data_IF_798893023363
#
_entry.id   IF_798893023363
#
_cell.length_a   1.000
_cell.length_b   1.000
_cell.length_c   1.000
_cell.angle_alpha   90.00
_cell.angle_beta   90.00
_cell.angle_gamma   90.00
#
_symmetry.space_group_name_H-M   'P 1'
#
loop_
_entity.id
_entity.type
_entity.pdbx_description
1 polymer ?
#
# COMPACT_ATOMS: atom_id res chain seq x y z
N UNK A 1 -0.06 12.18 18.49
CA UNK A 1 -0.21 13.25 17.09
C UNK A 1 0.86 12.32 16.08
N UNK A 2 0.13 12.24 14.67
CA UNK A 2 0.65 11.53 13.91
C UNK A 2 1.95 12.44 12.83
N UNK A 3 2.95 12.09 13.18
CA UNK A 3 4.64 12.54 13.05
C UNK A 3 4.70 12.85 11.54
N UNK A 4 4.53 11.83 10.54
CA UNK A 4 4.33 11.54 9.07
C UNK A 4 2.95 11.85 8.12
N UNK A 5 1.97 12.77 8.51
CA UNK A 5 0.82 12.65 8.50
C UNK A 5 0.34 12.34 6.87
N UNK A 6 1.09 13.05 5.93
CA UNK A 6 0.97 12.88 4.63
C UNK A 6 1.43 11.41 4.21
N UNK A 7 2.53 11.25 4.35
CA UNK A 7 2.96 9.74 4.29
C UNK A 7 1.72 8.84 4.71
N UNK A 8 1.25 8.74 5.83
CA UNK A 8 -0.07 7.90 6.57
C UNK A 8 -0.62 7.98 6.18
N UNK A 9 -1.51 8.72 5.47
CA UNK A 9 -2.73 9.17 4.51
C UNK A 9 -2.07 8.27 3.21
N UNK A 10 -1.16 8.78 2.46
CA UNK A 10 -1.26 8.08 1.10
C UNK A 10 -1.10 6.42 1.42
N UNK A 11 -0.25 5.93 2.60
CA UNK A 11 -0.80 4.34 2.55
C UNK A 11 -1.28 3.86 2.84
N UNK A 12 -2.38 4.90 3.79
CA UNK A 12 -3.82 4.09 4.44
C UNK A 12 -5.05 4.45 3.43
N UNK A 13 -4.92 5.24 2.75
CA UNK A 13 -5.95 5.67 1.28
C UNK A 13 -5.98 3.95 0.73
N UNK A 14 -4.36 4.01 -0.26
CA UNK A 14 -3.68 2.60 -0.93
C UNK A 14 -3.92 1.56 0.08
N UNK A 15 -4.08 1.27 1.11
CA UNK A 15 -4.62 0.30 1.66
C UNK A 15 -5.74 -0.02 2.17
N UNK A 16 -6.73 0.91 2.19
CA UNK A 16 -8.35 0.95 1.34
C UNK A 16 -8.79 0.47 0.40
N UNK A 17 -7.85 1.03 -0.15
CA UNK A 17 -8.54 0.56 -2.24
C UNK A 17 -8.22 -0.94 -2.46
N UNK A 18 -6.94 -1.21 -1.62
CA UNK A 18 -7.09 -2.64 -1.74
C UNK A 18 -7.86 -3.68 -0.90
N UNK A 19 -8.11 -3.47 0.35
CA UNK A 19 -9.25 -3.77 0.95
C UNK A 19 -10.54 -3.74 0.73
N UNK A 20 -11.12 -2.81 0.12
CA UNK A 20 -12.65 -2.70 -0.97
C UNK A 20 -12.00 -3.29 -2.34
N UNK A 21 -10.99 -3.45 -3.02
CA UNK A 21 -10.91 -4.20 -4.39
C UNK A 21 -11.14 -5.41 -3.88
N UNK A 22 -10.06 -6.45 -3.57
CA UNK A 22 -10.25 -7.61 -2.86
C UNK A 22 -11.56 -7.97 -2.26
N UNK A 23 -12.63 -7.06 -1.80
CA UNK A 23 -13.71 -7.43 -1.45
C UNK A 23 -14.80 -7.36 -2.24
N UNK A 24 -14.66 -6.37 -3.04
CA UNK A 24 -15.65 -6.38 -3.80
C UNK A 24 -15.42 -7.75 -5.13
N UNK A 25 -13.75 -8.41 -5.59
CA UNK A 25 -13.77 -9.15 -6.33
C UNK A 25 -13.60 -10.78 -5.42
N UNK A 26 -13.58 -10.69 -4.13
CA UNK A 26 -14.09 -11.69 -3.51
C UNK A 26 -15.84 -12.20 -3.68
N UNK A 27 -16.79 -10.65 -3.61
CA UNK A 27 -17.74 -11.34 -3.73
C UNK A 27 -18.47 -11.37 -5.13
N UNK A 28 -17.74 -10.85 -6.10
CA UNK A 28 -17.85 -11.09 -7.41
C UNK A 28 -17.42 -12.53 -7.48
N UNK A 29 -16.30 -13.43 -7.45
CA UNK A 29 -15.86 -14.35 -7.76
C UNK A 29 -16.34 -15.18 -6.95
N UNK A 30 -16.83 -15.55 -5.53
CA UNK A 30 -17.26 -16.66 -4.97
C UNK A 30 -18.74 -16.71 -4.72
N UNK A 31 -18.89 -15.96 -5.27
CA UNK A 31 -20.60 -15.75 -5.70
C UNK A 31 -20.64 -17.42 -6.61
N UNK A 32 -19.92 -17.79 -7.38
CA UNK A 32 -19.75 -19.19 -8.18
C UNK A 32 -20.15 -20.60 -7.41
N UNK A 33 -19.42 -20.29 -6.31
CA UNK A 33 -19.41 -21.49 -5.47
C UNK A 33 -18.73 -22.79 -5.64
N UNK A 34 -17.57 -22.03 -6.19
CA UNK A 34 -16.85 -23.28 -7.25
C UNK A 34 -15.51 -23.32 -6.75
N UNK A 35 -14.61 -24.39 -7.16
CA UNK A 35 -13.20 -24.14 -6.49
C UNK A 35 -11.97 -23.52 -7.57
N UNK A 36 -12.68 -23.57 -8.85
CA UNK A 36 -11.70 -22.58 -9.43
C UNK A 36 -11.61 -20.99 -8.99
N UNK A 37 -12.70 -20.71 -8.91
CA UNK A 37 -12.89 -19.37 -8.31
C UNK A 37 -12.47 -19.46 -6.94
N UNK A 38 -12.47 -20.14 -5.91
CA UNK A 38 -12.16 -20.14 -4.29
C UNK A 38 -10.49 -19.97 -4.88
N UNK A 39 -9.65 -20.65 -5.97
CA UNK A 39 -8.52 -21.20 -5.39
C UNK A 39 -7.82 -19.47 -6.89
N UNK A 40 -8.25 -19.48 -7.40
CA UNK A 40 -8.48 -18.44 -8.22
C UNK A 40 -8.05 -16.46 -7.39
N UNK A 41 -9.24 -16.74 -6.49
CA UNK A 41 -9.26 -15.13 -5.32
C UNK A 41 -8.24 -15.52 -4.48
N UNK A 42 -7.99 -17.05 -3.90
CA UNK A 42 -7.16 -17.29 -2.94
C UNK A 42 -5.28 -16.50 -3.77
N UNK A 43 -5.26 -17.26 -4.33
CA UNK A 43 -4.03 -16.28 -5.61
C UNK A 43 -3.94 -14.88 -5.62
N UNK A 44 -5.11 -13.93 -5.95
CA UNK A 44 -4.64 -12.86 -5.59
C UNK A 44 -4.67 -12.16 -4.56
N UNK A 45 -5.75 -12.52 -3.22
CA UNK A 45 -4.69 -12.25 -1.81
C UNK A 45 -3.74 -13.11 -1.79
N UNK A 46 -2.98 -13.75 -2.17
CA UNK A 46 -1.65 -13.92 -1.84
C UNK A 46 -0.66 -13.08 -2.55
N UNK A 47 -0.90 -12.54 -4.04
CA UNK A 47 -0.30 -11.39 -4.79
C UNK A 47 -0.95 -10.09 -4.46
N UNK A 48 -1.62 -10.45 -3.82
CA UNK A 48 -1.95 -8.22 -3.47
C UNK A 48 -1.64 -8.25 -1.59
N UNK A 49 -1.86 -9.19 -1.20
CA UNK A 49 -2.32 -9.51 0.31
C UNK A 49 -0.66 -8.89 0.64
N UNK A 50 0.66 -9.10 0.33
CA UNK A 50 1.64 -8.41 0.90
C UNK A 50 1.39 -7.34 0.41
N UNK A 51 1.39 -6.75 -0.70
CA UNK A 51 1.22 -5.17 -0.73
C UNK A 51 0.31 -4.30 -0.09
N UNK A 52 -0.61 -4.63 0.49
CA UNK A 52 -1.43 -4.65 1.32
C UNK A 52 -1.20 -4.55 2.90
N UNK A 53 -0.01 -5.44 3.14
CA UNK A 53 0.24 -5.36 4.59
C UNK A 53 1.56 -4.67 4.49
N UNK A 54 2.14 -4.38 3.53
CA UNK A 54 3.56 -2.97 3.15
C UNK A 54 2.22 -1.85 3.43
N UNK A 55 1.52 -1.55 2.81
CA UNK A 55 0.99 0.08 2.90
C UNK A 55 0.37 -0.27 4.38
N UNK A 56 -0.37 -1.57 4.99
CA UNK A 56 -0.32 -1.13 6.36
C UNK A 56 0.57 -1.03 7.90
N UNK A 57 2.00 -1.57 7.55
CA UNK A 57 2.87 -1.50 8.31
C UNK A 57 3.72 0.39 7.87
N UNK A 58 3.54 0.23 6.35
CA UNK A 58 3.89 1.71 6.36
C UNK A 58 3.22 2.97 6.67
N UNK A 59 2.08 2.80 6.91
CA UNK A 59 0.99 3.68 7.32
C UNK A 59 1.37 3.87 9.34
N UNK A 60 0.95 2.86 9.85
CA UNK A 60 1.87 2.83 11.26
C UNK A 60 3.20 3.19 11.44
N UNK A 61 4.03 2.51 10.95
CA UNK A 61 5.40 2.95 11.21
C UNK A 61 5.56 4.48 10.84
N UNK A 62 5.18 5.13 9.67
CA UNK A 62 5.31 6.36 9.29
C UNK A 62 4.48 7.13 10.20
N UNK A 63 3.22 7.25 11.17
CA UNK A 63 2.71 7.89 12.06
C UNK A 63 3.48 8.39 13.30
N UNK A 64 4.28 6.97 13.81
CA UNK A 64 5.13 6.86 14.80
C UNK A 64 6.56 7.55 14.08
N UNK A 65 6.55 7.79 12.93
CA UNK A 65 8.15 8.14 12.81
C UNK A 65 9.44 8.06 12.45
N UNK A 66 9.04 6.37 12.65
CA UNK A 66 10.37 5.35 12.90
C UNK A 66 11.22 5.17 11.29
N UNK A 67 12.51 4.77 11.46
CA UNK A 67 13.08 4.30 10.36
C UNK A 67 12.42 3.34 9.77
N UNK A 68 12.01 2.69 10.19
CA UNK A 68 11.07 0.96 9.46
C UNK A 68 9.94 1.60 8.25
N UNK A 69 9.00 2.57 8.89
CA UNK A 69 8.36 3.41 8.76
C UNK A 69 8.57 4.10 7.22
N UNK A 70 9.91 4.74 7.33
CA UNK A 70 10.79 5.70 6.21
C UNK A 70 11.17 4.38 5.44
N UNK A 71 12.09 3.69 5.39
CA UNK A 71 12.51 2.39 4.66
C UNK A 71 11.51 1.95 3.82
N UNK A 72 10.26 1.47 3.89
CA UNK A 72 9.32 0.88 3.80
C UNK A 72 8.84 1.29 2.41
N UNK A 73 8.24 3.05 2.94
CA UNK A 73 7.79 3.62 2.31
C UNK A 73 8.51 4.21 0.76
N UNK A 74 9.94 4.18 0.67
CA UNK A 74 10.88 3.84 -0.21
C UNK A 74 11.04 3.10 -0.69
N UNK A 75 10.95 1.80 -0.40
CA UNK A 75 10.48 0.37 -1.13
C UNK A 75 9.65 0.39 -1.65
N UNK A 76 8.34 0.55 -1.34
CA UNK A 76 7.08 0.74 -2.13
C UNK A 76 6.86 2.04 -3.11
N UNK A 77 7.80 2.77 -2.64
CA UNK A 77 7.91 3.99 -3.65
C UNK A 77 8.85 3.66 -5.32
N UNK A 78 9.97 2.74 -4.56
CA UNK A 78 10.63 2.10 -5.84
C UNK A 78 9.39 1.38 -6.91
N UNK A 79 8.80 0.39 -6.15
CA UNK A 79 7.61 -0.71 -7.24
C UNK A 79 6.58 0.64 -7.77
N UNK A 80 6.62 1.39 -7.59
CA UNK A 80 5.73 2.28 -7.77
C UNK A 80 5.93 3.22 -9.41
N UNK A 81 7.15 3.24 -9.31
CA UNK A 81 7.95 4.16 -10.64
C UNK A 81 7.22 3.10 -11.69
N UNK A 82 7.20 1.99 -11.51
CA UNK A 82 6.65 1.04 -12.81
C UNK A 82 5.39 0.93 -12.81
N UNK A 83 4.47 1.74 -12.02
CA UNK A 83 3.08 2.16 -12.26
C UNK A 83 2.56 3.25 -13.04
N UNK A 84 3.27 3.61 -14.38
CA UNK A 84 3.08 4.96 -14.36
C UNK A 84 1.90 5.61 -15.69
N UNK A 85 1.13 6.39 -15.33
CA UNK A 85 1.65 7.89 -14.85
C UNK A 85 1.40 8.17 -13.28
N UNK A 86 0.58 7.55 -12.89
CA UNK A 86 0.13 7.70 -11.03
C UNK A 86 0.76 7.29 -9.96
N UNK A 87 1.08 6.34 -10.66
CA UNK A 87 2.26 5.54 -9.48
C UNK A 87 3.53 6.42 -9.26
N UNK A 88 3.88 6.92 -10.56
CA UNK A 88 5.25 7.37 -11.22
C UNK A 88 5.13 8.54 -9.50
N UNK A 89 4.21 9.71 -9.89
CA UNK A 89 4.01 10.97 -9.50
C UNK A 89 4.01 10.34 -7.60
N UNK A 90 3.20 9.36 -7.32
CA UNK A 90 3.50 9.08 -5.80
C UNK A 90 4.36 8.69 -5.46
N UNK A 91 5.21 7.68 -6.24
CA UNK A 91 6.85 7.29 -6.04
C UNK A 91 8.05 8.57 -5.91
N UNK A 92 7.18 9.59 -6.51
CA UNK A 92 8.41 10.86 -6.56
C UNK A 92 8.20 11.56 -5.00
N UNK A 93 6.60 11.73 -4.97
CA UNK A 93 6.43 12.71 -3.55
C UNK A 93 6.65 11.65 -2.20
N UNK A 94 6.61 10.37 -2.48
CA UNK A 94 6.77 9.63 -1.11
C UNK A 94 8.40 9.71 -1.41
N UNK A 95 9.48 9.68 -1.85
CA UNK A 95 10.72 9.35 -1.97
C UNK A 95 11.11 11.29 -1.59
N UNK A 96 9.90 12.47 -1.68
CA UNK A 96 10.50 13.73 -1.09
C UNK A 96 10.56 13.34 0.15
N UNK A 97 9.05 13.33 0.67
CA UNK A 97 8.63 13.12 1.96
C UNK A 97 9.87 12.08 2.81
N UNK A 98 10.56 11.17 2.44
CA UNK A 98 10.95 11.03 2.81
C UNK A 98 12.77 10.83 2.99
N UNK A 99 12.66 11.76 2.20
CA UNK A 99 13.94 12.49 2.03
C UNK A 99 14.35 13.17 3.71
N UNK A 100 16.00 13.15 3.38
CA UNK A 100 16.42 13.60 5.13
C UNK A 100 16.04 15.11 5.06
N UNK A 101 15.62 15.57 4.44
CA UNK A 101 15.23 17.16 4.07
C UNK A 101 13.57 17.21 4.88
N UNK A 102 13.15 16.12 5.08
CA UNK A 102 11.70 16.22 5.36
C UNK A 102 11.39 15.25 5.87
N UNK A 103 11.64 14.28 6.47
CA UNK A 103 11.38 13.32 7.34
C UNK A 103 11.28 13.89 9.24
N UNK A 104 10.04 13.34 9.48
CA UNK A 104 10.05 14.14 10.89
C UNK A 104 10.16 15.49 10.81
N UNK A 105 10.44 16.19 10.33
CA UNK A 105 10.32 18.02 9.87
C UNK A 105 9.01 18.21 9.56
#
# INVERSE_FOLDING_TARGET
MIKNKQVYWIHRLIFMLYVLGLMLLGIGMLSKFDFEALSAYLILIAIFGWMLYLHYVAADQSAQGTRKGRNTSRFIALIFLFLFPIGTVIALYLFYKTSDLKWQK
#
